data_IF_512028147560
#
_entry.id   IF_512028147560
#
_cell.length_a   1.000
_cell.length_b   1.000
_cell.length_c   1.000
_cell.angle_alpha   90.00
_cell.angle_beta   90.00
_cell.angle_gamma   90.00
#
_symmetry.space_group_name_H-M   'P 1'
#
loop_
_entity.id
_entity.type
_entity.pdbx_description
1 polymer ?
#
# COMPACT_ATOMS: atom_id res chain seq x y z
N UNK A 1 20.98 42.85 -39.45
CA UNK A 1 19.64 42.34 -38.80
C UNK A 1 20.82 40.98 -37.75
N UNK A 2 20.89 41.31 -36.27
CA UNK A 2 21.44 40.52 -35.48
C UNK A 2 20.12 39.64 -35.09
N UNK A 3 20.72 38.23 -35.17
CA UNK A 3 20.11 37.12 -35.19
C UNK A 3 19.35 36.50 -33.37
N UNK A 4 18.12 36.27 -33.51
CA UNK A 4 16.95 35.16 -32.30
C UNK A 4 18.06 33.90 -32.08
N UNK A 5 18.86 34.62 -30.80
CA UNK A 5 19.38 33.54 -29.83
C UNK A 5 18.48 32.70 -29.27
N UNK A 6 17.68 31.59 -29.89
CA UNK A 6 16.69 30.72 -29.21
C UNK A 6 17.73 29.87 -27.62
N UNK A 7 17.17 30.67 -26.33
CA UNK A 7 17.99 30.56 -25.06
C UNK A 7 17.56 28.93 -24.84
N UNK A 8 18.21 28.25 -24.37
CA UNK A 8 17.80 26.68 -23.67
C UNK A 8 16.65 26.80 -23.02
N UNK A 9 15.71 25.74 -23.43
CA UNK A 9 14.55 25.75 -22.35
C UNK A 9 15.23 25.61 -20.51
N UNK A 10 14.63 26.70 -19.82
CA UNK A 10 14.87 27.23 -18.32
C UNK A 10 14.53 25.37 -17.68
N UNK A 11 15.54 25.14 -17.18
CA UNK A 11 15.11 23.83 -16.46
C UNK A 11 14.70 24.33 -15.35
N UNK A 12 13.51 24.23 -14.72
CA UNK A 12 12.81 24.52 -13.48
C UNK A 12 13.07 22.54 -12.68
N UNK A 13 13.95 22.32 -12.05
CA UNK A 13 13.59 20.75 -11.15
C UNK A 13 15.18 19.84 -11.03
N UNK A 14 15.90 20.05 -10.21
CA UNK A 14 16.52 18.64 -10.34
C UNK A 14 16.19 17.26 -9.69
N UNK A 15 17.17 16.30 -10.13
CA UNK A 15 16.33 14.54 -10.09
C UNK A 15 16.40 15.18 -8.36
N UNK A 16 14.84 14.34 -7.84
CA UNK A 16 15.30 14.01 -6.36
C UNK A 16 15.77 12.50 -5.90
N UNK A 17 16.19 11.94 -5.03
CA UNK A 17 16.61 11.04 -5.11
C UNK A 17 15.45 9.97 -5.07
N UNK A 18 14.31 10.63 -5.03
CA UNK A 18 12.83 9.87 -5.63
C UNK A 18 11.89 10.11 -7.04
N UNK A 19 12.30 11.18 -7.27
CA UNK A 19 11.31 11.72 -8.40
C UNK A 19 12.50 12.13 -9.82
N UNK A 20 12.18 11.86 -10.92
CA UNK A 20 12.41 12.97 -11.68
C UNK A 20 11.19 13.74 -12.13
N UNK A 21 11.51 14.94 -12.04
CA UNK A 21 10.83 15.86 -13.05
C UNK A 21 11.06 16.62 -14.13
N UNK A 22 10.47 16.20 -15.01
CA UNK A 22 10.74 16.81 -16.53
C UNK A 22 9.92 17.06 -17.35
N UNK A 23 9.95 18.71 -18.26
CA UNK A 23 9.02 19.13 -19.09
C UNK A 23 9.06 17.80 -19.86
N UNK A 24 8.04 17.39 -20.62
CA UNK A 24 7.78 16.25 -22.22
C UNK A 24 7.30 17.03 -22.99
N UNK A 25 7.28 17.77 -24.29
CA UNK A 25 6.16 18.37 -25.26
C UNK A 25 5.19 19.39 -24.47
N UNK A 26 6.24 20.46 -23.52
CA UNK A 26 4.85 21.66 -22.70
C UNK A 26 4.22 20.60 -21.35
N UNK A 27 4.31 19.52 -21.32
CA UNK A 27 3.73 18.38 -20.10
C UNK A 27 4.80 18.37 -19.06
N UNK A 28 4.42 18.58 -17.81
CA UNK A 28 5.12 18.39 -16.41
C UNK A 28 5.12 16.52 -16.51
N UNK A 29 6.16 15.93 -16.42
CA UNK A 29 5.60 14.71 -16.04
C UNK A 29 6.77 14.35 -14.75
N UNK A 30 6.22 13.63 -13.40
CA UNK A 30 6.93 12.90 -12.31
C UNK A 30 6.85 11.89 -12.64
N UNK A 31 8.09 11.39 -13.01
CA UNK A 31 8.41 9.83 -12.93
C UNK A 31 9.09 9.37 -12.07
N UNK A 32 8.86 8.13 -11.39
CA UNK A 32 10.02 7.56 -10.54
C UNK A 32 11.72 7.81 -10.92
N UNK A 33 12.58 7.88 -9.75
CA UNK A 33 13.72 8.37 -10.18
C UNK A 33 14.61 6.99 -10.77
N UNK A 34 15.29 7.15 -11.65
CA UNK A 34 16.75 5.77 -12.20
C UNK A 34 17.12 5.08 -10.57
N UNK A 35 17.22 6.17 -9.47
CA UNK A 35 18.11 5.93 -8.47
C UNK A 35 17.09 4.95 -7.97
N UNK A 36 15.77 5.25 -7.82
CA UNK A 36 14.90 4.65 -7.12
C UNK A 36 14.31 2.94 -7.68
N UNK A 37 14.44 3.25 -9.30
CA UNK A 37 14.20 2.07 -9.94
C UNK A 37 15.10 1.07 -9.30
N UNK A 38 16.61 1.15 -9.45
CA UNK A 38 18.15 0.69 -9.26
C UNK A 38 17.54 0.33 -7.49
N UNK A 39 17.13 0.80 -7.17
CA UNK A 39 17.46 0.08 -5.43
C UNK A 39 16.11 -0.90 -5.31
N UNK A 40 15.34 -0.37 -5.75
CA UNK A 40 13.76 -1.39 -6.16
C UNK A 40 14.99 -2.95 -6.56
N UNK A 41 14.93 -2.98 -7.65
CA UNK A 41 15.41 -4.18 -8.53
C UNK A 41 16.91 -4.56 -7.58
N UNK A 42 17.79 -4.04 -7.01
CA UNK A 42 18.58 -4.70 -6.35
C UNK A 42 18.33 -4.84 -4.81
N UNK A 43 17.40 -4.61 -4.23
CA UNK A 43 16.46 -5.51 -3.28
C UNK A 43 15.73 -6.52 -3.39
N UNK A 44 14.99 -6.38 -4.75
CA UNK A 44 14.17 -7.35 -5.23
C UNK A 44 15.29 -8.80 -5.34
N UNK A 45 16.41 -8.62 -6.01
CA UNK A 45 17.36 -9.39 -6.22
C UNK A 45 17.93 -10.36 -5.03
N UNK A 46 18.76 -8.85 -4.49
CA UNK A 46 19.07 -9.91 -2.84
C UNK A 46 18.14 -10.77 -2.08
N UNK A 47 16.75 -10.42 -2.45
CA UNK A 47 16.16 -11.21 -1.17
C UNK A 47 15.58 -12.64 -2.22
N UNK A 48 15.65 -12.37 -3.30
CA UNK A 48 15.35 -13.52 -4.08
C UNK A 48 16.62 -14.28 -3.97
N UNK A 49 17.73 -13.85 -4.34
CA UNK A 49 18.25 -14.88 -3.70
C UNK A 49 19.06 -15.10 -1.92
N UNK A 50 18.53 -14.81 -1.82
CA UNK A 50 18.59 -15.09 -0.01
C UNK A 50 17.92 -16.45 0.40
N UNK A 51 16.72 -16.31 -0.57
CA UNK A 51 15.85 -17.37 -0.24
C UNK A 51 16.20 -19.04 -1.52
N UNK A 52 17.23 -18.60 -1.73
CA UNK A 52 17.61 -20.03 -3.10
C UNK A 52 17.47 -21.42 -1.89
N UNK A 53 17.03 -22.31 -2.92
CA UNK A 53 16.85 -23.50 -1.46
C UNK A 53 14.75 -23.38 -0.58
N UNK A 54 14.16 -22.14 -0.47
CA UNK A 54 13.19 -21.85 0.14
C UNK A 54 11.82 -22.37 -0.64
N UNK A 55 10.81 -22.96 -0.38
CA UNK A 55 9.58 -22.69 -1.02
C UNK A 55 9.03 -21.54 -1.54
N UNK A 56 8.52 -21.57 -2.79
CA UNK A 56 7.60 -20.41 -3.42
C UNK A 56 6.95 -19.84 -2.83
N UNK A 57 6.26 -20.60 -1.71
CA UNK A 57 5.19 -19.78 -0.78
C UNK A 57 5.92 -18.49 0.36
N UNK A 58 7.20 -18.84 0.45
CA UNK A 58 8.07 -18.38 1.47
C UNK A 58 8.02 -17.26 0.48
N UNK A 59 9.02 -17.24 -0.64
CA UNK A 59 8.98 -16.13 -1.99
C UNK A 59 8.20 -15.50 -1.67
N UNK A 60 6.98 -16.14 -2.17
CA UNK A 60 5.78 -15.18 -2.70
C UNK A 60 6.21 -14.31 -1.17
N UNK A 61 5.54 -14.51 -0.46
CA UNK A 61 5.62 -14.09 1.28
C UNK A 61 6.42 -13.17 1.38
N UNK A 62 7.43 -13.20 0.76
CA UNK A 62 8.63 -12.17 1.33
C UNK A 62 8.32 -10.99 -0.23
N UNK A 63 8.26 -11.23 -1.01
CA UNK A 63 8.25 -10.22 -2.12
C UNK A 63 7.19 -9.82 -2.64
N UNK A 64 5.36 -9.89 -2.46
CA UNK A 64 4.31 -9.50 -1.96
C UNK A 64 4.22 -8.07 -1.41
N UNK A 65 4.44 -8.01 -0.09
CA UNK A 65 5.05 -6.93 0.71
C UNK A 65 5.87 -5.22 0.20
N UNK A 66 7.03 -5.87 -0.45
CA UNK A 66 7.90 -4.98 -0.92
C UNK A 66 7.06 -4.49 -2.58
N UNK A 67 6.53 -4.96 -2.96
CA UNK A 67 6.31 -4.93 -4.99
C UNK A 67 4.57 -3.89 -4.11
N UNK A 68 3.73 -4.64 -3.27
CA UNK A 68 2.41 -3.58 -2.96
C UNK A 68 3.24 -1.85 -2.33
N UNK A 69 3.82 -2.11 -1.63
CA UNK A 69 4.22 -0.82 -0.90
C UNK A 69 4.96 -0.02 -1.99
N UNK A 70 5.77 -0.50 -2.65
CA UNK A 70 6.14 0.36 -3.96
C UNK A 70 5.47 0.73 -4.76
N UNK A 71 4.49 -0.15 -5.43
CA UNK A 71 3.75 0.00 -5.90
C UNK A 71 2.69 1.45 -5.86
N UNK A 72 2.25 0.76 -4.39
CA UNK A 72 1.32 2.08 -3.82
C UNK A 72 1.70 3.61 -3.87
N UNK A 73 3.10 3.57 -2.94
CA UNK A 73 3.77 4.68 -3.13
C UNK A 73 3.93 5.46 -4.79
N UNK A 74 3.86 5.15 -5.18
CA UNK A 74 4.74 5.27 -6.86
C UNK A 74 3.31 5.27 -7.77
N UNK A 75 2.08 4.84 -7.60
CA UNK A 75 0.88 4.47 -8.22
C UNK A 75 -0.07 6.63 -8.33
N UNK A 76 0.73 7.48 -7.24
CA UNK A 76 0.34 9.08 -7.99
C UNK A 76 1.03 9.78 -8.82
N UNK A 77 2.00 8.87 -9.56
CA UNK A 77 2.93 9.56 -10.19
C UNK A 77 3.17 8.67 -12.12
N UNK A 78 3.41 9.60 -12.50
CA UNK A 78 3.67 9.00 -14.58
C UNK A 78 4.75 6.98 -14.12
N UNK A 79 3.90 5.62 -13.91
CA UNK A 79 4.77 5.05 -13.48
C UNK A 79 4.21 3.79 -14.18
N UNK A 80 3.57 3.48 -15.40
CA UNK A 80 2.92 2.49 -16.01
C UNK A 80 4.14 1.71 -17.02
N UNK A 81 5.37 2.53 -17.54
CA UNK A 81 6.27 1.85 -17.72
C UNK A 81 7.11 0.87 -17.24
N UNK A 82 7.04 1.81 -15.98
CA UNK A 82 8.33 1.58 -14.87
C UNK A 82 6.92 0.25 -14.29
N UNK A 83 6.25 0.12 -13.87
CA UNK A 83 5.81 -0.83 -13.16
C UNK A 83 6.05 -2.14 -14.43
N UNK A 84 5.55 -1.60 -15.48
CA UNK A 84 5.57 -3.01 -16.46
C UNK A 84 7.18 -3.30 -16.91
N UNK A 85 8.03 -2.47 -16.76
CA UNK A 85 9.63 -2.74 -16.54
C UNK A 85 10.09 -4.06 -15.16
N UNK A 86 9.72 -3.62 -14.14
CA UNK A 86 10.19 -4.11 -12.64
C UNK A 86 9.19 -5.34 -12.88
N UNK A 87 8.20 -5.50 -13.52
CA UNK A 87 7.59 -6.69 -13.40
C UNK A 87 8.65 -8.27 -14.35
N UNK A 88 8.75 -7.58 -15.34
CA UNK A 88 9.53 -7.82 -16.44
C UNK A 88 11.26 -8.39 -15.62
N UNK A 89 11.32 -7.64 -14.75
CA UNK A 89 12.48 -8.13 -13.98
C UNK A 89 12.33 -9.13 -12.59
N UNK A 90 11.05 -8.72 -11.91
CA UNK A 90 10.70 -9.99 -11.39
C UNK A 90 10.44 -11.07 -11.65
N UNK A 91 10.04 -11.22 -13.17
CA UNK A 91 9.86 -12.35 -14.09
C UNK A 91 10.97 -13.13 -14.09
N UNK A 92 12.09 -12.28 -14.61
CA UNK A 92 13.24 -12.61 -14.62
C UNK A 92 14.01 -13.73 -13.33
N UNK A 93 13.61 -12.66 -12.50
CA UNK A 93 14.29 -13.00 -10.93
C UNK A 93 13.59 -14.40 -10.69
N UNK A 94 12.62 -14.71 -10.83
CA UNK A 94 11.65 -15.88 -10.42
C UNK A 94 11.95 -16.76 -10.82
N UNK A 95 11.74 -16.33 -12.30
CA UNK A 95 12.34 -17.93 -13.54
C UNK A 95 13.56 -18.29 -12.71
N UNK A 96 14.78 -17.64 -13.03
CA UNK A 96 16.32 -17.83 -12.45
C UNK A 96 16.34 -18.47 -11.48
N UNK A 97 15.26 -18.26 -10.36
CA UNK A 97 15.07 -18.98 -8.70
C UNK A 97 14.75 -20.53 -8.93
N UNK A 98 13.26 -20.56 -9.95
CA UNK A 98 12.90 -21.87 -9.89
C UNK A 98 14.17 -22.82 -10.80
N UNK A 99 14.39 -22.29 -11.62
CA UNK A 99 15.20 -22.94 -12.46
C UNK A 99 16.59 -23.50 -11.70
N UNK A 100 17.12 -22.63 -10.83
CA UNK A 100 18.05 -23.13 -9.85
C UNK A 100 17.54 -24.26 -8.64
N UNK A 101 16.14 -23.97 -8.37
CA UNK A 101 15.61 -24.74 -7.28
C UNK A 101 15.66 -26.39 -7.90
N UNK A 102 15.90 -26.60 -9.71
CA UNK A 102 15.21 -27.69 -10.11
C UNK A 102 16.12 -27.77 -11.28
N UNK A 103 17.55 -28.10 -11.16
CA UNK A 103 18.65 -28.43 -12.01
C UNK A 103 18.21 -29.40 -13.00
N UNK A 104 17.70 -30.36 -12.36
CA UNK A 104 17.51 -31.76 -13.39
C UNK A 104 15.82 -31.68 -14.03
N UNK A 105 15.20 -30.93 -13.81
CA UNK A 105 14.24 -30.79 -14.56
C UNK A 105 13.86 -29.46 -16.29
N UNK A 106 13.51 -30.02 -17.01
CA UNK A 106 12.72 -29.18 -18.26
C UNK A 106 12.16 -27.71 -18.04
N UNK A 107 12.93 -27.00 -18.82
CA UNK A 107 11.92 -25.36 -18.46
C UNK A 107 10.47 -25.29 -18.53
N UNK A 108 10.17 -26.20 -19.81
CA UNK A 108 8.60 -26.53 -19.69
C UNK A 108 8.04 -27.24 -18.56
N UNK A 109 8.58 -27.98 -17.57
CA UNK A 109 8.29 -28.37 -16.15
C UNK A 109 8.33 -27.30 -15.40
N UNK A 110 9.20 -26.77 -15.23
CA UNK A 110 9.07 -25.33 -14.30
C UNK A 110 8.32 -24.78 -14.86
N UNK A 111 7.40 -23.91 -15.79
CA UNK A 111 6.95 -23.39 -16.75
C UNK A 111 5.64 -23.52 -15.73
N UNK A 112 5.25 -25.14 -16.17
CA UNK A 112 4.01 -25.57 -15.71
C UNK A 112 3.78 -25.64 -14.37
N UNK A 113 4.73 -25.89 -13.40
CA UNK A 113 4.92 -26.35 -12.19
C UNK A 113 4.50 -24.72 -11.43
N UNK A 114 5.41 -23.70 -12.04
CA UNK A 114 5.10 -22.03 -11.11
C UNK A 114 4.39 -20.79 -11.97
N UNK A 115 4.00 -21.24 -13.19
CA UNK A 115 3.40 -20.06 -13.68
C UNK A 115 2.16 -20.75 -14.16
N UNK A 116 0.84 -19.88 -14.13
CA UNK A 116 -0.23 -19.52 -14.78
C UNK A 116 -1.05 -18.45 -14.30
N UNK A 117 -2.42 -19.05 -14.61
CA UNK A 117 -3.67 -18.45 -14.05
C UNK A 117 -3.70 -18.78 -12.31
N UNK A 118 -3.39 -17.58 -11.84
CA UNK A 118 -3.69 -17.86 -9.98
C UNK A 118 -4.57 -16.80 -10.49
N UNK A 119 -4.82 -15.97 -10.61
CA UNK A 119 -6.30 -14.80 -10.72
C UNK A 119 -7.02 -14.55 -11.44
N UNK A 120 -8.17 -15.25 -11.04
CA UNK A 120 -9.59 -15.34 -12.26
C UNK A 120 -10.04 -13.70 -12.38
N UNK A 121 -9.81 -12.84 -12.00
CA UNK A 121 -10.21 -11.44 -12.39
C UNK A 121 -9.52 -11.12 -13.08
N UNK A 122 -8.26 -10.91 -13.39
CA UNK A 122 -7.30 -10.89 -14.41
C UNK A 122 -6.92 -11.46 -15.47
N UNK A 123 -7.05 -12.58 -15.49
CA UNK A 123 -6.87 -14.19 -16.32
C UNK A 123 -5.67 -13.78 -17.08
N UNK A 124 -4.38 -13.59 -16.49
CA UNK A 124 -3.24 -13.38 -16.65
C UNK A 124 -2.46 -14.74 -16.40
N UNK A 125 -2.23 -15.04 -17.74
CA UNK A 125 -1.50 -16.26 -17.48
C UNK A 125 0.03 -16.79 -17.45
N UNK A 126 0.87 -16.09 -17.16
CA UNK A 126 2.07 -15.40 -16.33
C UNK A 126 2.45 -15.38 -15.46
N UNK A 127 2.04 -15.30 -14.03
CA UNK A 127 1.70 -15.20 -12.81
C UNK A 127 2.28 -16.46 -11.90
N UNK A 128 3.71 -15.74 -11.65
CA UNK A 128 4.19 -16.46 -10.55
C UNK A 128 3.57 -17.30 -9.65
N UNK A 129 3.11 -17.97 -9.29
CA UNK A 129 2.46 -19.03 -8.32
C UNK A 129 3.11 -20.40 -7.74
N UNK A 130 2.21 -20.68 -6.59
CA UNK A 130 2.40 -21.89 -5.76
C UNK A 130 1.13 -22.89 -6.34
N UNK A 131 0.77 -23.37 -7.03
CA UNK A 131 -0.35 -24.55 -7.24
C UNK A 131 -0.76 -25.38 -6.29
N UNK A 132 -0.20 -26.02 -5.11
CA UNK A 132 -0.43 -26.24 -4.30
C UNK A 132 -1.45 -24.92 -2.88
N UNK A 133 -0.82 -24.22 -2.84
CA UNK A 133 -1.37 -23.45 -1.89
C UNK A 133 -2.09 -22.39 -2.22
N UNK A 134 -2.31 -21.97 -3.70
CA UNK A 134 -2.67 -21.12 -4.61
C UNK A 134 -2.27 -19.49 -4.32
N UNK A 135 -0.91 -19.43 -4.10
CA UNK A 135 -0.64 -18.08 -3.44
C UNK A 135 -0.01 -17.91 -4.45
N UNK A 136 0.11 -16.27 -5.23
CA UNK A 136 0.52 -16.04 -6.01
C UNK A 136 1.43 -14.50 -6.18
N UNK A 137 2.26 -14.53 -6.51
CA UNK A 137 2.85 -12.66 -6.49
C UNK A 137 2.29 -11.94 -7.39
N UNK A 138 2.41 -10.89 -6.81
CA UNK A 138 1.58 -9.55 -7.33
C UNK A 138 2.24 -9.15 -8.56
N UNK A 139 1.62 -8.51 -9.51
CA UNK A 139 2.23 -7.59 -10.18
C UNK A 139 2.39 -6.02 -9.80
N UNK A 140 3.10 -5.28 -10.40
CA UNK A 140 2.99 -3.99 -10.06
C UNK A 140 2.20 -3.34 -10.85
N UNK A 141 2.27 -4.03 -11.89
CA UNK A 141 1.64 -3.36 -13.29
C UNK A 141 -0.21 -3.42 -13.23
N UNK A 142 -0.65 -4.44 -12.07
CA UNK A 142 -1.91 -4.83 -11.32
C UNK A 142 -2.93 -3.14 -10.71
N UNK A 143 -1.52 -2.45 -10.43
CA UNK A 143 -1.57 -1.12 -9.40
C UNK A 143 -2.41 -0.38 -10.15
N UNK A 144 -4.13 0.25 -9.81
CA UNK A 144 -4.59 1.52 -10.46
C UNK A 144 -3.53 2.54 -10.44
N UNK A 145 -2.93 2.93 -11.20
CA UNK A 145 -2.31 4.55 -11.71
C UNK A 145 -3.32 6.21 -11.17
N UNK A 146 -3.66 6.40 -10.01
CA UNK A 146 -4.17 7.84 -9.89
C UNK A 146 -3.15 8.91 -9.99
N UNK A 147 -3.58 9.84 -10.92
CA UNK A 147 -3.33 10.89 -11.57
C UNK A 147 -2.89 11.82 -10.01
N UNK A 148 -1.84 12.49 -9.67
CA UNK A 148 -1.27 13.41 -8.58
C UNK A 148 -2.43 14.50 -8.90
N UNK A 149 -3.43 14.75 -8.60
CA UNK A 149 -4.20 16.36 -8.48
C UNK A 149 -3.43 17.46 -7.76
N UNK A 150 -2.96 18.30 -7.83
CA UNK A 150 -2.06 19.82 -7.78
C UNK A 150 -2.89 19.71 -6.18
N UNK A 151 -1.63 20.46 -5.10
CA UNK A 151 -2.42 20.92 -4.11
C UNK A 151 -2.74 22.18 -4.58
N UNK A 152 -3.86 23.15 -4.02
CA UNK A 152 -4.33 24.68 -3.99
C UNK A 152 -2.72 24.84 -3.17
N UNK A 153 -2.48 26.28 -4.31
CA UNK A 153 -1.22 26.88 -3.19
C UNK A 153 -1.69 27.21 -1.91
N UNK A 154 -0.85 27.01 -0.95
CA UNK A 154 -0.65 27.43 0.00
C UNK A 154 -1.67 27.33 1.06
N UNK A 155 -1.96 25.68 0.61
CA UNK A 155 -3.47 24.82 1.57
C UNK A 155 -2.45 24.30 2.45
N UNK A 156 -2.35 24.49 3.68
CA UNK A 156 -2.08 23.76 4.95
C UNK A 156 -3.37 22.83 5.41
N UNK A 157 -2.15 21.23 5.65
CA UNK A 157 -2.84 20.86 6.61
C UNK A 157 -3.82 20.81 7.49
N UNK A 158 -2.80 21.90 8.55
CA UNK A 158 -3.22 22.51 9.91
C UNK A 158 -4.33 23.63 9.55
N UNK A 159 -4.86 23.92 8.81
CA UNK A 159 -5.89 25.03 8.53
C UNK A 159 -7.29 24.71 8.80
N UNK A 160 -8.14 25.05 9.63
CA UNK A 160 -9.17 24.67 9.62
C UNK A 160 -10.53 24.74 8.92
N UNK A 161 -10.09 25.99 8.13
CA UNK A 161 -10.79 26.38 6.96
C UNK A 161 -10.88 25.46 5.51
N UNK A 162 -9.62 24.40 6.02
CA UNK A 162 -9.25 23.28 4.54
C UNK A 162 -9.71 22.24 5.35
N UNK A 163 -10.23 22.33 5.84
CA UNK A 163 -10.82 20.49 6.72
C UNK A 163 -11.64 19.85 5.46
N UNK A 164 -12.47 20.57 5.12
CA UNK A 164 -13.42 19.64 4.20
C UNK A 164 -12.81 19.18 2.71
N UNK A 165 -11.90 20.40 2.43
CA UNK A 165 -11.34 20.25 0.77
C UNK A 165 -10.30 19.01 1.51
N UNK A 166 -9.36 18.90 2.39
CA UNK A 166 -7.93 17.78 2.33
C UNK A 166 -9.60 16.86 3.17
N UNK A 167 -10.26 16.30 3.31
CA UNK A 167 -11.38 15.41 3.89
C UNK A 167 -11.49 14.62 2.62
N UNK A 168 -12.11 15.31 1.49
CA UNK A 168 -12.40 14.93 0.27
C UNK A 168 -11.44 14.54 -0.36
N UNK A 169 -10.17 15.36 -0.40
CA UNK A 169 -8.76 14.67 -0.95
C UNK A 169 -8.38 13.49 -0.21
N UNK A 170 -8.51 12.97 0.74
CA UNK A 170 -8.22 11.74 1.56
C UNK A 170 -9.27 10.42 1.22
N UNK A 171 -10.65 11.25 0.56
CA UNK A 171 -11.52 10.27 0.22
C UNK A 171 -11.05 9.87 -1.17
N UNK A 172 -10.78 10.53 -2.03
CA UNK A 172 -10.54 10.21 -2.97
C UNK A 172 -9.04 9.55 -3.20
N UNK A 173 -7.95 9.68 -2.08
CA UNK A 173 -7.11 8.94 -2.43
C UNK A 173 -6.71 7.68 -1.54
N UNK A 174 -8.14 6.62 -1.71
CA UNK A 174 -8.20 5.59 -1.17
C UNK A 174 -7.00 4.50 -0.80
N UNK A 175 -6.62 4.30 0.41
CA UNK A 175 -5.45 2.76 0.31
C UNK A 175 -5.19 1.89 -0.27
N UNK A 176 -4.50 1.32 -0.54
CA UNK A 176 -4.70 0.29 -0.97
C UNK A 176 -5.01 -1.15 -0.48
N UNK A 177 -6.78 -0.79 0.52
CA UNK A 177 -7.05 -1.70 1.61
C UNK A 177 -7.70 -2.49 0.24
N UNK A 178 -8.66 -3.76 1.09
CA UNK A 178 -9.77 -4.64 0.43
C UNK A 178 -11.26 -3.51 0.32
N UNK A 179 -11.67 -3.48 -0.30
CA UNK A 179 -13.21 -2.74 -0.12
C UNK A 179 -13.62 -2.91 1.38
N UNK A 180 -14.20 -4.04 1.62
CA UNK A 180 -14.68 -4.61 3.16
C UNK A 180 -13.94 -4.03 4.25
N UNK A 181 -12.78 -3.93 4.42
CA UNK A 181 -11.84 -3.40 5.17
C UNK A 181 -11.95 -1.99 5.07
N UNK A 182 -11.86 -1.08 4.00
CA UNK A 182 -12.29 0.32 4.08
C UNK A 182 -13.69 1.02 4.31
N UNK A 183 -14.41 -0.30 3.87
CA UNK A 183 -16.31 0.16 4.07
C UNK A 183 -16.00 0.47 5.82
N UNK A 184 -15.44 -0.77 6.42
CA UNK A 184 -15.65 -0.89 7.88
C UNK A 184 -15.37 -0.03 8.63
N UNK A 185 -13.64 0.36 8.24
CA UNK A 185 -12.92 1.62 8.53
C UNK A 185 -13.15 2.71 8.69
N UNK A 186 -14.04 3.17 7.60
CA UNK A 186 -14.90 4.37 7.62
C UNK A 186 -16.16 4.40 8.14
N UNK A 187 -16.77 3.55 8.19
CA UNK A 187 -17.79 3.48 9.10
C UNK A 187 -17.59 3.31 10.86
N UNK A 188 -16.27 2.75 11.12
CA UNK A 188 -15.98 3.24 12.64
C UNK A 188 -15.31 4.55 13.10
N UNK A 189 -15.03 5.03 11.80
CA UNK A 189 -14.17 6.18 11.79
C UNK A 189 -12.59 6.44 11.91
N UNK A 190 -12.19 4.54 11.61
CA UNK A 190 -10.63 4.30 12.02
C UNK A 190 -10.59 3.93 13.34
N UNK A 191 -11.31 4.09 14.30
CA UNK A 191 -11.39 4.01 15.86
C UNK A 191 -11.94 2.60 15.85
N UNK A 192 -11.27 1.88 17.25
CA UNK A 192 -11.88 1.04 18.08
C UNK A 192 -13.16 1.12 18.86
N UNK A 193 -14.23 0.20 18.83
CA UNK A 193 -14.85 0.44 19.32
C UNK A 193 -15.35 0.34 20.72
N UNK A 194 -14.11 -0.30 21.53
CA UNK A 194 -13.93 -0.59 22.81
C UNK A 194 -12.80 0.22 23.56
N UNK A 195 -11.95 0.90 22.97
CA UNK A 195 -10.92 1.64 23.63
C UNK A 195 -10.62 2.85 23.19
N UNK A 196 -11.83 2.95 21.90
CA UNK A 196 -11.21 4.38 21.16
C UNK A 196 -10.18 5.12 20.62
N UNK A 197 -9.05 4.08 20.32
CA UNK A 197 -7.88 4.67 19.69
C UNK A 197 -7.99 4.28 18.04
N UNK A 198 -7.36 4.72 17.78
CA UNK A 198 -7.08 4.35 16.14
C UNK A 198 -6.93 2.54 15.49
N UNK A 199 -7.81 2.09 15.49
CA UNK A 199 -7.50 0.45 14.59
C UNK A 199 -6.43 0.20 13.64
N UNK A 200 -5.90 1.79 13.51
CA UNK A 200 -4.72 1.69 12.12
C UNK A 200 -3.85 2.94 12.59
N UNK A 201 -2.99 3.01 12.96
CA UNK A 201 -1.96 4.22 13.04
C UNK A 201 -1.95 4.83 11.70
N UNK A 202 -2.99 5.44 11.61
CA UNK A 202 -3.05 6.05 9.86
C UNK A 202 -3.30 7.38 9.94
N UNK A 203 -3.17 8.26 10.72
CA UNK A 203 -3.81 9.35 10.55
C UNK A 203 -2.29 9.82 9.98
N UNK A 204 -0.87 9.50 10.00
CA UNK A 204 -0.25 10.22 9.10
C UNK A 204 0.52 9.24 7.50
N UNK A 205 -0.42 9.67 6.47
CA UNK A 205 0.14 9.14 5.07
C UNK A 205 1.83 8.58 5.38
N UNK A 206 2.12 7.58 4.88
CA UNK A 206 3.33 7.20 4.86
C UNK A 206 4.02 7.68 3.32
N UNK A 207 5.25 8.36 3.96
CA UNK A 207 5.88 9.26 2.72
C UNK A 207 6.86 8.69 2.00
N UNK A 208 7.51 7.41 2.62
CA UNK A 208 8.18 6.08 2.05
C UNK A 208 8.05 4.82 1.20
N UNK A 209 8.46 4.22 0.53
CA UNK A 209 8.04 2.99 0.13
C UNK A 209 7.98 1.98 1.34
N UNK A 210 9.15 2.30 1.86
CA UNK A 210 9.16 1.40 3.63
C UNK A 210 8.41 1.81 4.04
N UNK A 211 7.84 3.09 4.57
CA UNK A 211 6.73 3.02 5.74
C UNK A 211 5.89 2.46 4.59
N UNK A 212 5.53 2.71 3.33
CA UNK A 212 4.46 1.69 3.30
C UNK A 212 4.26 0.43 2.86
N UNK A 213 5.25 -0.26 2.90
CA UNK A 213 5.78 -1.98 3.12
C UNK A 213 5.08 -1.49 4.75
N UNK A 214 5.87 -0.96 5.79
CA UNK A 214 5.58 -1.11 7.14
C UNK A 214 4.04 -1.35 7.33
N UNK A 215 3.69 -0.17 6.88
CA UNK A 215 2.01 0.24 7.13
C UNK A 215 1.43 -0.80 6.71
N UNK A 216 1.40 -1.53 5.37
CA UNK A 216 0.58 -2.48 4.56
C UNK A 216 0.88 -3.90 5.26
N UNK A 217 2.24 -4.41 5.79
CA UNK A 217 2.93 -5.06 7.13
C UNK A 217 1.95 -4.96 8.26
N UNK A 218 1.70 -3.90 8.67
CA UNK A 218 1.02 -3.56 10.43
C UNK A 218 -0.55 -3.75 9.87
N UNK A 219 -0.92 -3.12 9.24
CA UNK A 219 -2.65 -3.68 8.38
C UNK A 219 -2.78 -5.10 8.20
N UNK A 220 -1.89 -5.93 7.49
CA UNK A 220 -2.38 -7.36 7.07
C UNK A 220 -1.60 -8.09 8.20
N UNK A 221 -0.98 -7.70 9.09
CA UNK A 221 -0.68 -8.28 10.21
C UNK A 221 -1.76 -8.16 11.36
N UNK A 222 -2.59 -7.05 11.57
CA UNK A 222 -3.89 -6.68 11.90
C UNK A 222 -4.68 -7.30 11.85
N UNK A 223 -4.86 -7.68 10.63
CA UNK A 223 -5.96 -7.88 9.56
C UNK A 223 -5.85 -9.99 9.88
N UNK A 224 -4.35 -10.46 9.75
CA UNK A 224 -4.28 -11.69 9.72
C UNK A 224 -4.01 -12.13 11.38
N UNK A 225 -3.75 -11.46 12.44
CA UNK A 225 -4.02 -12.40 14.00
C UNK A 225 -4.86 -11.99 14.54
N UNK A 226 -6.19 -12.16 13.08
CA UNK A 226 -7.40 -11.59 14.06
C UNK A 226 -7.42 -10.45 14.59
N UNK A 227 -6.50 -9.36 14.56
CA UNK A 227 -6.51 -8.38 15.53
C UNK A 227 -7.63 -7.09 15.42
N UNK A 228 -8.47 -7.73 14.34
CA UNK A 228 -9.71 -6.99 14.43
C UNK A 228 -11.29 -8.17 14.44
N UNK A 229 -11.76 -8.43 15.54
CA UNK A 229 -12.79 -9.08 15.31
C UNK A 229 -14.00 -8.84 14.51
N UNK A 230 -14.81 -9.27 13.66
CA UNK A 230 -16.04 -9.02 13.09
C UNK A 230 -17.05 -9.43 13.54
N UNK A 231 -17.42 -8.41 14.75
CA UNK A 231 -18.62 -8.76 15.82
C UNK A 231 -19.53 -8.69 14.67
N UNK A 232 -20.67 -9.58 14.90
CA UNK A 232 -21.97 -9.24 14.83
C UNK A 232 -22.35 -7.90 15.95
N UNK A 233 -23.40 -6.80 15.42
CA UNK A 233 -23.70 -5.62 16.41
C UNK A 233 -25.13 -6.85 17.10
N UNK A 234 -24.95 -6.52 18.26
CA UNK A 234 -26.08 -7.50 19.16
C UNK A 234 -27.13 -7.24 20.01
N UNK A 235 -27.34 -5.60 19.04
CA UNK A 235 -28.43 -4.98 18.79
C UNK A 235 -29.89 -6.14 19.03
N UNK A 236 -30.75 -6.32 19.94
CA UNK A 236 -32.21 -7.25 19.58
C UNK A 236 -32.90 -5.92 18.69
N UNK A 237 -32.69 -6.37 17.13
CA UNK A 237 -33.77 -5.86 16.62
C UNK A 237 -33.25 -6.21 15.22
N UNK A 238 -34.59 -6.27 14.60
CA UNK A 238 -34.66 -7.01 13.07
C UNK A 238 -33.38 -6.56 12.01
N UNK A 239 -32.34 -5.62 11.74
CA UNK A 239 -31.68 -4.89 11.35
C UNK A 239 -30.27 -5.73 10.84
N UNK A 240 -29.87 -6.15 9.84
CA UNK A 240 -28.78 -6.61 8.94
C UNK A 240 -28.09 -6.86 9.92
N UNK A 241 -26.78 -8.26 10.08
CA UNK A 241 -25.94 -7.92 10.93
C UNK A 241 -24.84 -7.41 10.54
N UNK A 242 -24.75 -6.01 11.56
CA UNK A 242 -23.77 -4.94 11.32
C UNK A 242 -22.30 -5.59 12.12
N UNK A 243 -21.41 -5.46 11.11
CA UNK A 243 -20.07 -6.31 11.40
C UNK A 243 -18.84 -5.10 11.51
N UNK A 244 -18.24 -5.05 12.97
CA UNK A 244 -17.25 -3.86 13.65
C UNK A 244 -16.24 -3.87 13.60
N UNK A 245 -15.42 -3.87 13.54
CA UNK A 245 -13.42 -4.07 13.81
C UNK A 245 -13.17 -3.73 15.62
N UNK A 246 -12.79 -4.93 16.17
CA UNK A 246 -11.93 -4.48 17.25
C UNK A 246 -10.83 -5.17 17.70
N UNK A 247 -9.67 -4.43 17.96
CA UNK A 247 -8.38 -4.63 18.82
C UNK A 247 -8.67 -6.20 19.24
N UNK A 248 -7.88 -6.92 19.17
CA UNK A 248 -7.58 -8.47 19.40
C UNK A 248 -7.64 -8.43 21.24
N UNK A 249 -7.17 -7.69 21.48
CA UNK A 249 -6.81 -7.14 23.04
C UNK A 249 -8.06 -6.90 23.24
N UNK A 250 -8.48 -5.80 23.33
CA UNK A 250 -9.85 -5.00 23.02
C UNK A 250 -10.71 -6.23 23.37
N UNK A 251 -11.02 -7.32 22.31
CA UNK A 251 -12.06 -8.30 22.26
C UNK A 251 -12.11 -9.43 23.67
N UNK A 252 -10.13 -10.08 23.67
CA UNK A 252 -9.93 -10.70 24.51
C UNK A 252 -10.62 -10.43 26.27
N UNK A 253 -10.03 -8.82 26.00
CA UNK A 253 -10.42 -8.23 27.92
C UNK A 253 -12.24 -8.13 27.68
N UNK A 254 -13.03 -8.36 26.95
CA UNK A 254 -14.09 -8.67 26.55
C UNK A 254 -15.00 -10.00 27.74
N UNK A 255 -13.76 -10.19 27.31
CA UNK A 255 -14.44 -12.02 27.39
C UNK A 255 -14.26 -12.21 28.94
N UNK A 256 -13.42 -11.48 29.84
CA UNK A 256 -12.62 -12.17 30.88
C UNK A 256 -12.67 -10.59 31.56
N UNK A 257 -13.73 -10.10 32.89
CA UNK A 257 -14.37 -9.05 33.72
C UNK A 257 -14.02 -8.02 32.97
N UNK A 258 -14.95 -7.09 33.58
CA UNK A 258 -15.41 -5.38 33.34
C UNK A 258 -14.75 -4.25 34.11
N UNK A 259 -13.68 -3.86 33.56
CA UNK A 259 -12.95 -2.74 34.03
C UNK A 259 -13.60 -1.32 34.36
N UNK A 260 -14.31 -1.35 35.88
CA UNK A 260 -14.46 0.00 36.03
C UNK A 260 -13.90 1.42 34.83
N UNK A 261 -14.89 2.17 34.30
CA UNK A 261 -14.40 3.51 33.52
C UNK A 261 -13.80 3.67 34.46
N UNK A 262 -12.35 4.62 33.85
CA UNK A 262 -11.61 5.66 34.08
C UNK A 262 -12.50 6.92 34.03
N UNK A 263 -12.93 7.66 34.95
CA UNK A 263 -13.48 9.09 35.34
C UNK A 263 -12.55 9.70 34.01
N UNK A 264 -13.49 9.98 33.41
CA UNK A 264 -13.25 11.22 32.25
C UNK A 264 -13.17 12.58 33.36
N UNK A 265 -11.61 13.14 33.60
CA UNK A 265 -11.48 13.97 34.55
C UNK A 265 -11.88 15.25 33.56
N UNK A 266 -12.81 16.42 33.39
CA UNK A 266 -13.30 17.45 33.38
C UNK A 266 -12.55 18.32 33.57
N UNK A 267 -12.11 18.63 32.23
CA UNK A 267 -11.37 19.95 31.91
C UNK A 267 -12.52 21.00 32.49
N UNK A 268 -11.57 21.61 33.39
CA UNK A 268 -12.01 23.03 34.18
C UNK A 268 -11.80 23.96 32.89
N UNK A 269 -12.54 24.48 32.25
CA UNK A 269 -12.57 25.73 31.57
C UNK A 269 -11.69 27.29 32.18
N UNK A 270 -11.18 27.90 31.40
CA UNK A 270 -10.68 29.13 31.96
C UNK A 270 -11.89 30.08 32.06
N UNK A 271 -12.06 30.35 33.56
CA UNK A 271 -12.94 31.44 33.45
C UNK A 271 -12.23 33.02 33.18
N UNK A 272 -12.76 33.73 32.69
CA UNK A 272 -12.78 35.40 33.05
C UNK A 272 -13.11 36.03 32.00
N UNK A 273 -13.53 37.54 31.93
CA UNK A 273 -13.04 38.31 33.02
C UNK A 273 -14.14 39.20 33.60
N UNK A 274 -13.80 39.92 34.53
CA UNK A 274 -13.92 41.25 35.07
C UNK A 274 -12.84 42.18 35.87
#
# INVERSE_FOLDING_TARGET
MPGSEGGPPQQCGGPTRRFNIRRYHGKLLTKPSKAAMRRIRERLSTETHALRGANAEVLIAKLNPIIRGWAAYFRGVVSSEVFTSLDNHVWRLVYKWARHTHPNKPNGWVTSRYFGRFNESRQDRWVFGDRESGRYLTKFAWTRIVRHQLVIKGASVDDPALTEYWASRRRRNKPPLSPRLLSLLQGQHGRCPLCGTLLLHADQQPQSPQEWEQWLRAIRTAVRANALTAEPDGSQSDDPVAFRLTHVHCHRWRGGNEPRRPAVLAARGPSGPA
#
